data_IF_907485148074
#
_entry.id   IF_907485148074
#
_cell.length_a   1.000
_cell.length_b   1.000
_cell.length_c   1.000
_cell.angle_alpha   90.00
_cell.angle_beta   90.00
_cell.angle_gamma   90.00
#
_symmetry.space_group_name_H-M   'P 1'
#
loop_
_entity.id
_entity.type
_entity.pdbx_description
1 polymer ?
#
# COMPACT_ATOMS: atom_id res chain seq x y z
N UNK A 1 -17.57 -20.25 -11.36
CA UNK A 1 -16.82 -18.61 -10.84
C UNK A 1 -17.87 -17.54 -10.90
N UNK A 2 -16.83 -16.78 -9.98
CA UNK A 2 -17.27 -15.56 -9.58
C UNK A 2 -15.95 -14.70 -9.02
N UNK A 3 -16.19 -13.09 -9.43
CA UNK A 3 -15.10 -12.36 -9.38
C UNK A 3 -15.90 -11.13 -8.47
N UNK A 4 -15.12 -11.50 -6.79
CA UNK A 4 -15.68 -10.44 -5.63
C UNK A 4 -14.91 -9.16 -5.91
N UNK A 5 -15.79 -7.94 -5.95
CA UNK A 5 -15.44 -6.56 -6.38
C UNK A 5 -14.41 -6.14 -5.25
N UNK A 6 -13.64 -6.41 -4.30
CA UNK A 6 -12.83 -5.76 -4.11
C UNK A 6 -11.21 -6.01 -4.58
N UNK A 7 -11.23 -7.40 -4.41
CA UNK A 7 -10.16 -7.76 -5.49
C UNK A 7 -10.10 -7.51 -6.88
N UNK A 8 -11.67 -7.44 -7.91
CA UNK A 8 -11.49 -7.09 -9.18
C UNK A 8 -11.51 -5.58 -8.91
N UNK A 9 -11.32 -4.47 -8.33
CA UNK A 9 -10.70 -3.05 -8.51
C UNK A 9 -9.55 -2.51 -8.35
N UNK A 10 -8.77 -4.04 -7.98
CA UNK A 10 -7.35 -3.41 -8.38
C UNK A 10 -6.42 -3.50 -9.05
N UNK A 11 -7.59 -4.82 -10.28
CA UNK A 11 -7.58 -4.21 -11.93
C UNK A 11 -7.56 -2.71 -12.51
N UNK A 12 -8.09 -2.00 -11.50
CA UNK A 12 -8.38 -0.69 -12.57
C UNK A 12 -9.06 -0.69 -13.38
N UNK A 13 -10.34 -1.81 -13.76
CA UNK A 13 -10.79 -1.86 -14.67
C UNK A 13 -12.33 -1.78 -14.24
N UNK A 14 -12.79 -1.73 -13.04
CA UNK A 14 -13.96 -1.36 -12.57
C UNK A 14 -14.27 0.50 -12.63
N UNK A 15 -15.19 0.99 -13.36
CA UNK A 15 -15.80 2.21 -12.74
C UNK A 15 -16.17 2.51 -11.32
N UNK A 16 -14.94 2.78 -10.24
CA UNK A 16 -15.09 3.36 -8.45
C UNK A 16 -16.66 3.63 -8.68
N UNK A 17 -17.05 4.63 -9.39
CA UNK A 17 -18.63 5.12 -9.23
C UNK A 17 -19.58 4.08 -9.36
N UNK A 18 -19.85 2.71 -10.10
CA UNK A 18 -20.64 2.12 -10.30
C UNK A 18 -20.16 0.92 -9.57
N UNK A 19 -19.11 0.30 -8.79
CA UNK A 19 -18.23 -0.82 -8.99
C UNK A 19 -18.32 -2.14 -9.62
N UNK A 20 -18.70 -1.33 -11.45
CA UNK A 20 -19.04 -2.24 -12.38
C UNK A 20 -17.86 -2.29 -13.28
N UNK A 21 -17.36 -3.30 -14.03
CA UNK A 21 -16.61 -3.07 -15.38
C UNK A 21 -17.10 -2.24 -16.02
N UNK A 22 -15.38 -1.60 -16.53
CA UNK A 22 -15.93 -0.25 -17.01
C UNK A 22 -15.54 -0.44 -18.38
N UNK A 23 -16.85 0.14 -19.26
CA UNK A 23 -17.06 -0.05 -20.08
C UNK A 23 -15.64 0.45 -21.60
N UNK A 24 -15.43 1.68 -20.95
CA UNK A 24 -14.49 3.10 -21.76
C UNK A 24 -13.02 2.15 -21.41
N UNK A 25 -13.00 1.46 -20.35
CA UNK A 25 -11.27 1.03 -19.79
C UNK A 25 -11.27 -0.30 -20.99
N UNK A 26 -12.40 -1.09 -21.04
CA UNK A 26 -12.35 -2.32 -21.20
C UNK A 26 -12.37 -2.26 -23.08
N UNK A 27 -12.76 -1.06 -23.34
CA UNK A 27 -12.77 -1.11 -24.51
C UNK A 27 -11.24 -0.72 -25.39
N UNK A 28 -10.98 0.40 -24.52
CA UNK A 28 -9.44 0.93 -25.29
C UNK A 28 -8.42 -0.38 -25.07
N UNK A 29 -8.70 -1.49 -24.08
CA UNK A 29 -8.05 -2.66 -24.53
C UNK A 29 -7.73 -3.75 -25.19
N UNK A 30 -9.42 -3.38 -25.88
CA UNK A 30 -9.74 -4.36 -26.61
C UNK A 30 -10.42 -5.68 -26.17
N UNK A 31 -10.69 -5.66 -24.62
CA UNK A 31 -11.84 -6.52 -23.79
C UNK A 31 -13.24 -6.10 -24.04
N UNK A 32 -13.86 -7.15 -23.71
CA UNK A 32 -14.88 -7.60 -23.44
C UNK A 32 -15.50 -7.71 -21.89
N UNK A 33 -16.53 -7.78 -21.97
CA UNK A 33 -17.14 -7.69 -20.09
C UNK A 33 -17.41 -9.44 -20.39
N UNK A 34 -17.89 -9.99 -20.99
CA UNK A 34 -17.57 -11.73 -21.13
C UNK A 34 -16.31 -12.51 -20.86
N UNK A 35 -15.89 -11.54 -20.95
CA UNK A 35 -13.76 -12.05 -20.60
C UNK A 35 -13.71 -12.14 -19.17
N UNK A 36 -15.02 -11.67 -18.21
CA UNK A 36 -14.81 -12.17 -16.76
C UNK A 36 -15.97 -12.41 -16.14
N UNK A 37 -15.39 -13.02 -15.03
CA UNK A 37 -16.13 -13.29 -14.25
C UNK A 37 -17.55 -12.58 -13.63
N UNK A 38 -18.38 -12.86 -13.30
CA UNK A 38 -19.64 -11.95 -13.41
C UNK A 38 -19.08 -11.25 -11.50
N UNK A 39 -19.56 -10.00 -10.99
CA UNK A 39 -19.28 -9.29 -10.41
C UNK A 39 -20.04 -9.54 -8.81
N UNK A 40 -19.75 -9.90 -8.04
CA UNK A 40 -20.19 -10.30 -6.34
C UNK A 40 -19.46 -9.32 -5.44
N UNK A 41 -20.44 -9.05 -4.55
CA UNK A 41 -19.95 -8.73 -3.48
C UNK A 41 -19.49 -9.55 -2.06
N UNK A 42 -19.01 -8.68 -1.66
CA UNK A 42 -18.03 -9.85 -0.68
C UNK A 42 -19.24 -10.24 0.28
N UNK A 43 -19.05 -11.31 0.89
CA UNK A 43 -20.15 -11.92 1.95
C UNK A 43 -20.94 -12.89 0.81
N UNK A 44 -21.43 -12.72 -0.25
CA UNK A 44 -22.44 -13.61 -1.23
C UNK A 44 -21.91 -15.18 -1.04
N UNK A 45 -23.38 -15.64 -0.96
CA UNK A 45 -23.46 -17.45 -0.87
C UNK A 45 -23.31 -17.56 -2.52
N UNK A 46 -22.13 -18.19 -3.04
CA UNK A 46 -21.97 -18.68 -4.37
C UNK A 46 -22.08 -19.95 -4.40
N UNK A 47 -22.66 -21.04 -3.64
CA UNK A 47 -22.74 -22.13 -3.87
C UNK A 47 -23.47 -22.71 -2.54
N UNK A 48 -23.38 -24.17 -2.56
CA UNK A 48 -23.27 -25.21 -1.57
C UNK A 48 -22.72 -26.14 -1.22
N UNK A 49 -21.77 -26.51 -0.50
CA UNK A 49 -21.15 -28.42 -0.84
C UNK A 49 -22.44 -29.15 -0.52
N UNK A 50 -21.91 -30.60 -1.05
CA UNK A 50 -22.76 -31.65 -0.68
C UNK A 50 -22.88 -31.82 0.88
N UNK A 51 -22.14 -31.43 1.71
CA UNK A 51 -21.70 -31.33 2.98
C UNK A 51 -22.81 -30.72 3.81
N UNK A 52 -23.86 -29.59 2.81
CA UNK A 52 -24.62 -28.82 3.23
C UNK A 52 -23.57 -26.92 3.30
N UNK A 53 -22.66 -27.10 3.80
CA UNK A 53 -21.87 -26.20 3.75
C UNK A 53 -21.54 -25.29 2.36
N UNK A 54 -22.11 -23.45 2.79
CA UNK A 54 -22.20 -22.76 2.24
C UNK A 54 -20.88 -22.02 1.13
N UNK A 55 -20.50 -22.17 0.41
CA UNK A 55 -19.63 -21.32 -0.61
C UNK A 55 -19.77 -19.97 -0.29
N UNK A 56 -18.87 -19.12 0.52
CA UNK A 56 -19.42 -17.29 0.09
C UNK A 56 -17.52 -16.76 -0.41
N UNK A 57 -18.23 -15.89 -1.04
CA UNK A 57 -17.41 -14.93 -1.64
C UNK A 57 -16.65 -14.07 -0.32
N UNK A 58 -15.67 -14.06 -0.01
CA UNK A 58 -15.24 -13.41 0.88
C UNK A 58 -14.16 -12.20 0.42
N UNK A 59 -13.76 -10.53 0.67
CA UNK A 59 -13.00 -9.88 0.20
C UNK A 59 -11.76 -10.51 0.15
N UNK A 60 -11.29 -9.94 -1.17
CA UNK A 60 -10.22 -10.91 -1.95
C UNK A 60 -8.62 -10.28 -1.93
N UNK A 61 -9.31 -9.16 -1.86
CA UNK A 61 -7.41 -8.01 -1.34
C UNK A 61 -7.13 -8.40 0.20
N UNK A 62 -6.54 -8.38 0.43
CA UNK A 62 -5.86 -8.04 1.76
C UNK A 62 -5.97 -7.30 2.75
N UNK A 63 -5.79 -6.03 1.98
CA UNK A 63 -5.86 -5.15 2.82
C UNK A 63 -6.97 -4.72 2.86
N UNK A 64 -7.49 -4.61 1.88
CA UNK A 64 -9.19 -4.63 2.22
C UNK A 64 -9.89 -4.97 3.68
N UNK A 65 -9.18 -6.57 3.19
CA UNK A 65 -9.64 -6.96 4.94
C UNK A 65 -9.25 -6.91 6.02
N UNK A 66 -8.01 -6.22 5.60
CA UNK A 66 -7.14 -5.68 6.76
C UNK A 66 -8.01 -4.13 7.65
N UNK A 67 -7.96 -3.66 6.21
CA UNK A 67 -8.97 -2.14 7.39
C UNK A 67 -10.27 -2.72 7.33
N UNK A 68 -11.42 -3.38 6.67
CA UNK A 68 -12.48 -3.49 7.34
C UNK A 68 -12.35 -3.89 8.69
N UNK A 69 -11.22 -4.80 9.81
CA UNK A 69 -11.09 -4.99 10.66
C UNK A 69 -10.74 -4.30 11.79
N UNK A 70 -10.32 -2.96 11.08
CA UNK A 70 -9.86 -2.13 11.89
C UNK A 70 -10.87 -1.17 12.60
N UNK A 71 -10.09 -1.24 14.27
CA UNK A 71 -11.22 -0.96 15.36
C UNK A 71 -11.57 0.50 15.32
N UNK A 72 -12.22 1.45 14.40
CA UNK A 72 -12.88 2.39 14.30
C UNK A 72 -14.01 2.75 14.27
N UNK A 73 -15.00 3.56 14.81
CA UNK A 73 -16.25 3.86 15.51
C UNK A 73 -16.47 4.47 14.11
N UNK A 74 -17.67 4.54 13.81
CA UNK A 74 -18.01 4.82 12.88
C UNK A 74 -18.01 6.55 12.38
N UNK A 75 -18.38 7.08 13.69
CA UNK A 75 -17.92 8.94 13.56
C UNK A 75 -16.69 9.39 13.82
N UNK A 76 -15.68 8.42 13.73
CA UNK A 76 -14.62 8.49 13.78
C UNK A 76 -13.67 8.22 12.60
N UNK A 77 -14.24 7.62 11.68
CA UNK A 77 -14.00 7.70 10.43
C UNK A 77 -13.58 8.50 9.23
N UNK A 78 -14.00 10.19 9.54
CA UNK A 78 -13.44 11.35 9.22
C UNK A 78 -12.02 11.46 9.60
N UNK A 79 -11.74 11.39 10.57
CA UNK A 79 -10.80 11.61 11.26
C UNK A 79 -9.61 10.47 11.32
N UNK A 80 -9.53 9.62 10.77
CA UNK A 80 -9.37 8.31 10.84
C UNK A 80 -8.38 7.79 9.27
N UNK A 81 -7.13 7.58 9.59
CA UNK A 81 -6.12 6.83 8.46
C UNK A 81 -5.77 5.67 8.93
N UNK A 82 -5.43 5.54 7.86
CA UNK A 82 -4.78 3.49 8.20
C UNK A 82 -3.31 3.43 7.54
N UNK A 83 -2.37 2.53 7.78
CA UNK A 83 -1.33 2.44 7.35
C UNK A 83 -1.10 0.49 6.93
N UNK A 84 -1.45 0.32 6.21
CA UNK A 84 -1.29 -1.54 5.95
C UNK A 84 0.36 -1.64 5.62
N UNK A 85 1.33 -2.32 6.41
CA UNK A 85 2.64 -1.80 6.63
C UNK A 85 3.25 -2.96 6.14
N UNK A 86 3.83 -3.49 5.00
CA UNK A 86 3.36 -4.68 4.37
C UNK A 86 5.26 -4.58 3.64
N UNK A 87 5.29 -5.68 2.59
CA UNK A 87 6.03 -5.32 1.51
C UNK A 87 5.78 -3.89 1.03
N UNK A 88 4.40 -3.89 0.57
CA UNK A 88 3.95 -2.28 -0.03
C UNK A 88 3.40 -1.82 0.88
N UNK A 89 3.38 -0.46 1.05
CA UNK A 89 2.64 0.34 1.98
C UNK A 89 1.38 0.81 1.15
N UNK A 90 0.41 0.50 2.08
CA UNK A 90 -0.99 1.19 1.58
C UNK A 90 -1.37 1.98 2.84
N UNK A 91 -1.52 3.58 2.69
CA UNK A 91 -1.75 4.47 3.04
C UNK A 91 -3.09 5.33 3.19
N UNK A 92 -3.96 5.23 3.66
CA UNK A 92 -5.33 6.04 3.01
C UNK A 92 -6.12 5.98 4.12
N UNK A 93 -7.38 6.37 3.73
CA UNK A 93 -8.98 6.52 4.37
C UNK A 93 -9.68 5.93 3.99
N UNK A 94 -11.04 5.43 4.54
CA UNK A 94 -12.21 5.00 4.26
C UNK A 94 -13.30 6.47 3.70
N UNK A 95 -13.75 6.37 2.45
CA UNK A 95 -14.94 6.82 2.29
C UNK A 95 -15.93 6.45 1.80
N UNK A 96 -17.56 7.43 1.87
CA UNK A 96 -18.59 6.88 0.68
C UNK A 96 -18.54 6.80 -0.47
N UNK A 97 -17.98 7.86 -1.05
CA UNK A 97 -17.63 7.92 -2.69
C UNK A 97 -16.20 8.25 -3.22
N UNK A 98 -15.94 8.31 -4.08
CA UNK A 98 -14.79 7.65 -4.45
C UNK A 98 -14.60 9.42 -5.16
N UNK A 99 -13.15 10.36 -5.40
CA UNK A 99 -12.85 11.02 -5.30
C UNK A 99 -11.78 10.92 -7.06
N UNK A 100 -12.05 11.52 -8.20
CA UNK A 100 -12.07 11.48 -9.22
C UNK A 100 -11.44 12.66 -10.14
N UNK A 101 -10.87 13.57 -9.68
CA UNK A 101 -10.29 14.71 -9.43
C UNK A 101 -8.87 14.99 -9.90
N UNK A 102 -8.52 15.60 -10.74
CA UNK A 102 -6.94 15.53 -11.36
C UNK A 102 -6.27 16.22 -9.98
N UNK A 103 -6.40 16.54 -9.16
CA UNK A 103 -5.43 16.72 -7.70
C UNK A 103 -5.46 15.17 -7.26
N UNK A 104 -6.12 14.08 -7.06
CA UNK A 104 -6.23 12.97 -6.89
C UNK A 104 -5.35 12.03 -7.79
N UNK A 105 -5.42 12.06 -9.36
CA UNK A 105 -4.48 11.69 -9.88
C UNK A 105 -3.19 11.82 -9.87
N UNK A 106 -2.66 13.35 -9.84
CA UNK A 106 -1.84 13.83 -9.53
C UNK A 106 -0.61 13.52 -8.48
N UNK A 107 -1.55 13.08 -7.51
CA UNK A 107 -1.34 12.86 -5.85
C UNK A 107 -0.81 11.56 -6.37
N UNK A 108 -1.44 10.55 -7.00
CA UNK A 108 -1.04 8.92 -7.10
C UNK A 108 -1.89 8.47 -6.38
N UNK A 109 -3.34 9.21 -5.96
CA UNK A 109 -4.35 8.28 -4.99
C UNK A 109 -5.49 7.39 -5.59
N UNK A 110 -5.78 6.42 -5.48
CA UNK A 110 -6.42 5.24 -6.01
C UNK A 110 -7.53 5.12 -5.11
N UNK A 111 -8.56 4.67 -6.12
CA UNK A 111 -10.15 4.52 -5.25
C UNK A 111 -10.26 2.64 -5.51
N UNK A 112 -10.19 1.90 -4.53
CA UNK A 112 -10.40 0.64 -4.21
C UNK A 112 -11.52 0.64 -3.48
N UNK A 113 -12.28 -0.57 -3.75
CA UNK A 113 -13.48 -0.92 -3.32
C UNK A 113 -13.17 -1.65 -1.89
N UNK A 114 -13.93 -1.30 -1.14
CA UNK A 114 -13.25 -2.15 0.37
C UNK A 114 -14.69 -3.15 0.34
N UNK A 115 -14.26 -4.04 1.04
CA UNK A 115 -15.33 -5.19 2.00
C UNK A 115 -16.57 -4.98 2.23
N UNK A 116 -16.76 -3.84 2.73
CA UNK A 116 -18.09 -3.37 3.35
C UNK A 116 -18.79 -2.03 2.38
N UNK A 117 -18.75 -2.52 0.82
CA UNK A 117 -18.78 -1.29 -0.21
C UNK A 117 -19.22 -0.21 0.01
N UNK A 118 -17.77 0.26 0.63
CA UNK A 118 -16.90 1.53 1.25
C UNK A 118 -15.98 1.49 -0.07
N UNK A 119 -15.34 2.90 -0.10
CA UNK A 119 -14.01 2.90 -0.81
C UNK A 119 -12.78 3.58 -0.13
N UNK A 120 -12.11 2.49 0.01
CA UNK A 120 -10.58 2.59 0.26
C UNK A 120 -9.93 3.15 -0.36
N UNK A 121 -9.62 4.96 -0.24
CA UNK A 121 -8.65 5.79 -0.45
C UNK A 121 -7.68 5.91 -0.41
N UNK A 122 -6.74 5.35 -1.02
CA UNK A 122 -5.23 5.03 -0.87
C UNK A 122 -4.44 5.64 -1.91
N UNK A 123 -2.79 5.48 -1.01
CA UNK A 123 -1.66 5.42 -1.98
C UNK A 123 -1.02 4.39 -1.36
N UNK A 124 -0.15 3.78 -3.04
CA UNK A 124 0.68 2.92 -2.52
C UNK A 124 1.93 3.29 -2.62
N UNK A 125 2.90 2.87 -1.54
CA UNK A 125 4.24 3.50 -1.51
C UNK A 125 5.33 2.40 -1.11
N UNK A 126 6.01 2.58 -1.83
CA UNK A 126 7.32 1.05 -1.20
C UNK A 126 7.83 1.17 -0.24
N UNK A 127 7.13 0.28 0.63
CA UNK A 127 7.36 -0.27 1.91
C UNK A 127 8.75 -0.57 2.17
N UNK A 128 8.30 -2.25 3.33
CA UNK A 128 9.54 -2.90 3.79
C UNK A 128 9.87 -3.58 2.72
N UNK A 129 9.83 -3.36 1.52
CA UNK A 129 10.20 -4.11 0.44
C UNK A 129 11.95 -3.71 0.59
N UNK A 130 12.47 -2.16 1.08
CA UNK A 130 13.57 -1.40 1.03
C UNK A 130 14.61 -2.48 1.77
N UNK A 131 13.88 -2.28 2.94
CA UNK A 131 14.28 -3.57 4.20
C UNK A 131 14.52 -5.52 3.42
N UNK A 132 13.57 -5.54 3.34
CA UNK A 132 13.87 -6.98 2.98
C UNK A 132 14.69 -7.31 1.62
N UNK A 133 14.93 -6.25 1.21
CA UNK A 133 15.97 -6.61 -0.42
C UNK A 133 17.10 -6.26 0.07
N UNK A 134 17.55 -5.10 1.12
CA UNK A 134 18.55 -5.13 1.89
C UNK A 134 19.29 -5.68 2.51
N UNK A 135 18.31 -6.95 3.09
CA UNK A 135 18.55 -7.71 4.15
C UNK A 135 19.40 -8.94 3.03
N UNK A 136 18.66 -9.18 2.08
CA UNK A 136 18.47 -10.21 0.76
C UNK A 136 20.37 -9.90 0.33
N UNK A 137 20.41 -8.51 0.12
CA UNK A 137 21.76 -8.06 -0.34
C UNK A 137 22.64 -8.63 0.90
N UNK A 138 22.60 -8.16 2.10
CA UNK A 138 23.37 -8.39 2.63
C UNK A 138 23.84 -10.07 3.40
N UNK A 139 22.53 -10.57 3.19
CA UNK A 139 22.61 -12.56 2.84
C UNK A 139 23.68 -13.03 2.00
N UNK A 140 23.42 -12.40 0.31
CA UNK A 140 24.34 -12.29 -0.43
C UNK A 140 25.90 -12.32 -0.04
N UNK A 141 25.98 -11.24 0.42
CA UNK A 141 27.50 -10.85 1.34
C UNK A 141 28.10 -11.60 2.22
N UNK A 142 27.78 -12.88 2.58
CA UNK A 142 27.79 -13.46 3.91
C UNK A 142 27.31 -13.00 5.04
N UNK A 143 26.32 -12.06 5.08
CA UNK A 143 26.36 -11.47 6.61
C UNK A 143 24.52 -11.32 6.49
N UNK A 144 24.01 -12.43 7.78
CA UNK A 144 22.90 -12.80 7.74
C UNK A 144 23.03 -12.02 9.12
N UNK A 145 21.68 -11.29 8.73
CA UNK A 145 20.61 -10.82 9.74
C UNK A 145 19.49 -11.09 10.05
N UNK A 146 19.22 -11.11 11.40
CA UNK A 146 17.63 -11.12 11.82
C UNK A 146 16.82 -8.98 11.67
N UNK A 147 15.57 -9.31 11.92
CA UNK A 147 15.00 -8.41 11.47
C UNK A 147 15.40 -7.35 12.65
N UNK A 148 15.45 -8.22 14.26
CA UNK A 148 15.85 -7.60 15.51
C UNK A 148 16.86 -6.94 15.58
N UNK A 149 17.98 -7.49 14.46
CA UNK A 149 19.26 -6.85 14.74
C UNK A 149 19.35 -5.68 13.84
N UNK A 150 18.58 -5.65 12.57
CA UNK A 150 18.63 -4.94 11.82
C UNK A 150 18.15 -3.46 12.55
N UNK A 151 16.90 -3.78 13.02
CA UNK A 151 16.40 -2.64 13.79
C UNK A 151 17.44 -1.84 14.87
N UNK A 152 17.54 -3.16 15.87
CA UNK A 152 18.89 -2.40 16.97
C UNK A 152 19.87 -1.54 16.04
N UNK A 153 20.51 -2.22 15.24
CA UNK A 153 21.58 -1.47 14.45
C UNK A 153 21.42 -0.19 13.99
N UNK A 154 20.07 0.25 13.39
CA UNK A 154 18.90 1.26 13.07
C UNK A 154 19.38 2.31 14.28
N UNK A 155 18.63 1.73 15.12
CA UNK A 155 18.43 2.35 16.53
C UNK A 155 19.58 3.09 16.80
N UNK A 156 20.82 2.43 16.83
CA UNK A 156 22.25 2.45 17.63
C UNK A 156 22.83 3.88 16.39
N UNK A 157 22.34 3.65 15.28
CA UNK A 157 23.24 4.86 14.00
C UNK A 157 22.58 6.03 14.34
N UNK A 158 23.17 7.26 13.90
CA UNK A 158 23.10 8.83 14.30
C UNK A 158 21.78 9.35 12.97
N UNK A 159 20.70 9.36 13.59
CA UNK A 159 19.34 9.91 13.31
C UNK A 159 19.44 11.36 12.09
N UNK A 160 18.55 10.76 11.19
CA UNK A 160 18.33 12.19 10.37
C UNK A 160 19.73 12.85 9.65
N UNK A 161 20.47 11.59 9.18
CA UNK A 161 21.37 11.61 8.32
C UNK A 161 21.48 11.78 7.03
N UNK A 162 20.30 11.21 6.41
CA UNK A 162 20.46 10.54 5.21
C UNK A 162 19.07 10.32 4.72
N UNK A 163 18.39 10.70 3.79
CA UNK A 163 17.04 10.56 3.14
C UNK A 163 16.86 10.15 1.80
N UNK A 164 16.05 9.42 1.79
CA UNK A 164 15.57 8.61 -0.16
C UNK A 164 14.22 8.93 -0.26
N UNK A 165 13.73 9.21 -1.44
CA UNK A 165 12.57 8.69 -1.95
C UNK A 165 12.49 7.14 -2.04
N UNK A 166 11.00 6.78 -1.55
CA UNK A 166 11.10 5.23 -1.19
C UNK A 166 10.58 4.96 -3.04
N UNK A 167 9.64 5.53 -3.30
CA UNK A 167 8.64 5.49 -4.46
C UNK A 167 10.16 5.63 -6.38
N UNK A 168 10.96 5.83 -5.50
CA UNK A 168 12.10 6.65 -6.52
C UNK A 168 12.43 5.12 -7.18
N UNK A 169 12.30 5.49 -8.77
CA UNK A 169 12.20 3.94 -9.99
C UNK A 169 13.38 3.52 -9.47
N UNK A 170 14.37 3.41 -8.93
CA UNK A 170 16.12 3.07 -9.25
C UNK A 170 16.01 2.30 -7.61
N UNK A 171 14.53 2.62 -6.91
CA UNK A 171 14.46 1.08 -5.62
C UNK A 171 13.51 0.20 -6.12
N UNK A 172 12.91 -0.10 -6.92
CA UNK A 172 12.01 -1.04 -7.40
C UNK A 172 12.59 -2.37 -7.47
N UNK A 173 13.67 -2.35 -8.03
CA UNK A 173 14.08 -3.53 -8.61
C UNK A 173 14.63 -4.08 -7.89
N UNK A 174 14.88 -5.70 -7.53
CA UNK A 174 15.69 -6.27 -6.83
C UNK A 174 17.33 -6.54 -7.40
N UNK A 175 18.20 -6.93 -6.29
CA UNK A 175 19.52 -6.56 -5.88
C UNK A 175 20.14 -5.30 -5.86
N UNK A 176 21.74 -5.28 -5.24
CA UNK A 176 22.26 -4.32 -4.32
C UNK A 176 21.47 -2.85 -4.18
N UNK A 177 20.63 -3.15 -3.25
CA UNK A 177 19.69 -1.68 -2.58
C UNK A 177 20.56 -0.76 -1.98
N UNK A 178 21.18 -1.52 -0.92
CA UNK A 178 22.07 -0.78 -0.29
C UNK A 178 23.42 0.16 -0.47
N UNK A 179 23.63 -0.33 -2.15
CA UNK A 179 24.66 0.41 -2.89
C UNK A 179 24.11 1.56 -3.55
N UNK A 180 22.99 1.09 -3.99
CA UNK A 180 22.10 2.39 -4.63
C UNK A 180 21.28 3.40 -3.66
N UNK A 181 21.23 2.89 -2.58
CA UNK A 181 20.99 3.81 -1.72
C UNK A 181 22.21 5.29 -1.58
N UNK A 182 23.21 4.19 -1.26
CA UNK A 182 24.63 5.08 -0.78
C UNK A 182 25.00 5.97 -2.37
N UNK A 183 24.58 5.45 -3.49
CA UNK A 183 24.85 6.28 -4.57
C UNK A 183 23.77 7.66 -4.94
N UNK A 184 22.54 7.19 -4.66
CA UNK A 184 21.64 8.32 -4.33
C UNK A 184 21.96 9.38 -3.56
N UNK A 185 22.57 8.91 -2.36
CA UNK A 185 23.13 9.86 -1.17
C UNK A 185 24.30 11.08 -1.89
N UNK A 186 24.92 10.01 -2.34
CA UNK A 186 25.89 10.38 -2.87
C UNK A 186 26.14 12.06 -3.97
N UNK A 187 25.00 11.07 -5.16
CA UNK A 187 24.41 11.93 -5.94
C UNK A 187 23.43 13.36 -5.64
N UNK A 188 22.73 13.19 -4.38
CA UNK A 188 21.93 14.52 -4.14
C UNK A 188 22.93 14.96 -2.91
N UNK A 189 24.07 15.02 -3.11
CA UNK A 189 25.09 15.82 -1.53
C UNK A 189 24.74 15.55 -0.12
N UNK A 190 24.17 14.56 -0.27
CA UNK A 190 24.12 13.60 1.31
C UNK A 190 24.89 13.11 1.91
N UNK A 191 24.79 12.94 3.11
CA UNK A 191 26.47 11.91 3.83
C UNK A 191 26.10 10.67 3.51
N UNK A 192 27.02 9.98 3.15
CA UNK A 192 26.80 8.31 2.77
C UNK A 192 26.28 7.27 3.91
N UNK A 193 25.37 6.78 4.08
CA UNK A 193 25.14 5.45 5.18
C UNK A 193 26.42 4.36 4.42
N UNK A 194 27.25 4.36 5.29
CA UNK A 194 28.32 3.46 5.06
C UNK A 194 28.11 2.14 5.76
N UNK A 195 27.57 1.95 6.86
CA UNK A 195 26.92 1.00 7.89
C UNK A 195 25.96 0.22 7.48
N UNK A 196 25.72 -0.97 7.61
CA UNK A 196 24.20 -1.26 7.60
C UNK A 196 23.26 -0.60 8.36
N UNK A 197 23.48 -0.16 9.56
CA UNK A 197 22.87 0.35 10.51
C UNK A 197 22.09 1.74 10.10
N UNK A 198 23.29 2.50 9.75
CA UNK A 198 23.40 3.78 8.79
C UNK A 198 21.66 3.76 7.70
N UNK A 199 22.39 2.80 6.81
CA UNK A 199 21.15 2.34 5.70
C UNK A 199 19.72 1.80 6.46
N UNK A 200 19.90 1.18 7.07
CA UNK A 200 18.24 0.82 7.75
C UNK A 200 18.11 2.28 8.08
N UNK A 201 18.26 2.83 9.27
CA UNK A 201 18.40 3.55 9.99
C UNK A 201 17.38 4.96 8.59
N UNK A 202 18.43 5.62 7.35
CA UNK A 202 18.00 5.81 6.34
C UNK A 202 16.77 5.62 5.80
N UNK A 203 16.30 4.49 5.44
CA UNK A 203 15.39 3.90 5.16
C UNK A 203 13.94 3.79 5.79
N UNK A 204 14.35 3.51 7.28
CA UNK A 204 13.26 3.89 8.33
C UNK A 204 13.05 4.90 8.60
N UNK A 205 13.69 6.19 8.29
CA UNK A 205 13.29 7.33 8.52
C UNK A 205 12.72 8.59 7.06
N UNK A 206 13.38 7.47 6.18
CA UNK A 206 12.66 7.86 4.94
C UNK A 206 11.27 7.84 4.85
N UNK A 207 11.01 6.30 4.96
CA UNK A 207 9.58 5.87 4.83
C UNK A 207 8.87 6.45 5.82
N UNK A 208 9.44 6.83 7.18
CA UNK A 208 8.11 8.48 7.87
C UNK A 208 8.07 9.19 7.57
N UNK A 209 8.75 10.18 6.60
CA UNK A 209 8.73 11.04 5.99
C UNK A 209 7.81 10.87 5.08
N UNK A 210 7.96 10.37 4.52
CA UNK A 210 7.19 9.61 2.91
C UNK A 210 5.60 9.38 3.61
N UNK A 211 5.54 8.57 4.47
CA UNK A 211 4.10 8.13 5.35
C UNK A 211 3.75 9.37 5.78
N UNK A 212 4.33 10.56 6.63
CA UNK A 212 3.59 12.36 6.22
C UNK A 212 3.58 12.91 5.26
N UNK A 213 4.17 12.85 4.60
CA UNK A 213 3.93 13.41 3.12
C UNK A 213 2.74 13.19 2.23
N UNK A 214 2.28 11.72 2.37
CA UNK A 214 1.10 10.83 1.97
C UNK A 214 -0.06 11.40 2.59
N UNK A 215 -0.02 11.71 4.10
CA UNK A 215 -0.93 11.51 5.15
C UNK A 215 -1.57 13.44 4.69
N UNK A 216 -0.68 14.16 4.31
CA UNK A 216 -0.39 15.82 3.94
C UNK A 216 -1.40 15.79 2.45
N UNK A 217 -0.75 14.84 1.28
CA UNK A 217 -1.79 14.90 0.08
C UNK A 217 -2.80 14.04 0.40
N UNK A 218 -3.28 13.07 1.68
CA UNK A 218 -4.72 12.92 1.72
C UNK A 218 -5.46 13.60 2.36
N UNK A 219 -5.19 14.45 3.12
CA UNK A 219 -5.62 15.84 4.07
C UNK A 219 -5.88 17.18 3.13
N UNK A 220 -4.94 17.65 2.17
CA UNK A 220 -5.12 18.07 0.92
C UNK A 220 -6.44 17.97 0.06
N UNK A 221 -6.37 16.20 -0.34
CA UNK A 221 -7.47 16.16 -1.65
C UNK A 221 -8.83 15.67 -1.34
N UNK A 222 -8.64 16.09 0.39
CA UNK A 222 -10.17 14.89 1.10
C UNK A 222 -10.41 16.02 1.57
N UNK A 223 -9.98 17.33 2.29
CA UNK A 223 -10.76 17.97 2.87
C UNK A 223 -10.58 18.19 4.20
N UNK A 224 -10.18 16.56 4.89
CA UNK A 224 -10.19 15.72 6.11
C UNK A 224 -8.88 16.34 7.08
N UNK A 225 -9.20 16.57 8.53
CA UNK A 225 -8.03 16.42 9.20
C UNK A 225 -7.59 15.14 10.08
N UNK A 226 -6.76 14.12 9.53
CA UNK A 226 -6.38 13.51 10.34
C UNK A 226 -5.44 13.30 11.54
N UNK A 227 -6.41 12.93 12.73
CA UNK A 227 -5.85 12.69 14.15
C UNK A 227 -5.34 11.02 14.89
N UNK A 228 -5.90 10.40 13.63
CA UNK A 228 -5.66 9.14 14.14
C UNK A 228 -5.29 8.02 13.25
N UNK A 229 -3.81 7.28 13.40
CA UNK A 229 -3.32 6.57 12.12
C UNK A 229 -3.33 4.95 12.84
N UNK A 230 -4.25 3.86 12.61
CA UNK A 230 -4.08 2.97 12.40
C UNK A 230 -3.00 2.03 11.90
N UNK A 231 -1.86 1.31 12.27
CA UNK A 231 -0.81 1.02 11.82
C UNK A 231 -1.24 -0.61 11.69
N UNK A 232 -1.63 -1.11 10.57
CA UNK A 232 -1.69 -2.84 10.24
C UNK A 232 -0.86 -3.13 9.32
N UNK A 233 -0.85 -4.81 9.75
CA UNK A 233 0.60 -5.80 9.17
C UNK A 233 1.62 -6.10 10.28
N UNK A 234 2.66 -6.77 10.15
CA UNK A 234 3.60 -7.38 11.03
C UNK A 234 4.28 -8.79 10.62
#
# INVERSE_FOLDING_TARGET
>A
PVCERSIASTSQMLDPRTGQWSREVLTAYGLKENHFAPLVASGTVTGTLTTGAKIIAVAGHDTQCASAAMPCAEEDVEHTAFLSCGTWSLLGTELDTPILTADSCQSGLSNELGANGKINYLKNIIGLWLIQESRREYKRRGQAYSFAELEQQALAAEPLRSFIDPDAPEFVAPGDLPGRIQEFCRRTGQPIPETMGAVMRCIYESLALKYRYAIEQLSAVTGRTFTTLHVLGG
#
